data_IF_174281060895
#
_entry.id   IF_174281060895
#
_cell.length_a   1.000
_cell.length_b   1.000
_cell.length_c   1.000
_cell.angle_alpha   90.00
_cell.angle_beta   90.00
_cell.angle_gamma   90.00
#
_symmetry.space_group_name_H-M   'P 1'
#
loop_
_entity.id
_entity.type
_entity.pdbx_description
1 polymer ?
#
# COMPACT_ATOMS: atom_id res chain seq x y z
N UNK A 1 -4.40 11.81 -7.93
CA UNK A 1 -3.52 12.69 -8.64
C UNK A 1 -2.74 11.84 -9.94
N UNK A 2 -2.84 12.12 -11.39
CA UNK A 2 -2.43 11.36 -12.06
C UNK A 2 -0.76 11.60 -11.96
N UNK A 3 0.13 10.39 -12.05
CA UNK A 3 1.10 9.71 -11.98
C UNK A 3 2.12 11.19 -12.27
N UNK A 4 2.09 11.70 -13.69
CA UNK A 4 2.79 12.92 -14.08
C UNK A 4 2.62 14.40 -13.02
N UNK A 5 1.67 14.57 -12.76
CA UNK A 5 1.62 15.42 -12.17
C UNK A 5 1.87 15.20 -10.86
N UNK A 6 2.56 14.25 -10.23
CA UNK A 6 2.96 13.90 -8.66
C UNK A 6 4.16 13.55 -9.30
N UNK A 7 4.88 13.25 -10.44
CA UNK A 7 6.17 13.79 -10.41
C UNK A 7 6.61 14.75 -10.70
N UNK A 8 5.91 15.81 -11.70
CA UNK A 8 6.61 17.06 -11.66
C UNK A 8 6.58 17.76 -10.61
N UNK A 9 5.66 17.45 -9.48
CA UNK A 9 5.67 17.71 -8.57
C UNK A 9 7.02 17.72 -7.64
N UNK A 10 7.31 16.34 -7.40
CA UNK A 10 8.55 15.68 -6.54
C UNK A 10 10.03 15.96 -7.04
N UNK A 11 10.22 16.10 -8.58
CA UNK A 11 10.93 16.91 -9.25
C UNK A 11 11.23 18.00 -9.27
N UNK A 12 9.91 18.92 -8.93
CA UNK A 12 10.07 20.39 -8.55
C UNK A 12 10.59 20.62 -6.95
N UNK A 13 10.19 19.98 -5.99
CA UNK A 13 10.23 19.75 -4.52
C UNK A 13 12.38 19.73 -4.80
N UNK A 14 12.94 18.94 -5.19
CA UNK A 14 14.42 18.83 -5.25
C UNK A 14 14.99 19.95 -5.96
N UNK A 15 14.66 20.40 -7.44
CA UNK A 15 15.27 21.25 -7.95
C UNK A 15 14.58 22.84 -7.77
N UNK A 16 13.86 22.84 -7.02
CA UNK A 16 13.59 24.20 -6.77
C UNK A 16 13.67 25.23 -7.92
N UNK A 17 14.73 25.96 -7.99
CA UNK A 17 14.73 27.19 -8.89
C UNK A 17 16.13 26.77 -9.92
N UNK A 18 16.94 25.34 -9.91
CA UNK A 18 17.26 24.52 -10.76
C UNK A 18 18.25 24.21 -9.94
N UNK A 19 19.63 23.02 -10.64
CA UNK A 19 20.51 22.94 -10.29
C UNK A 19 21.60 24.08 -10.24
N UNK A 20 22.73 24.01 -9.14
CA UNK A 20 24.42 24.74 -8.87
C UNK A 20 24.90 24.73 -9.82
N UNK A 21 24.52 22.86 -9.88
CA UNK A 21 26.26 22.23 -10.45
C UNK A 21 26.01 22.68 -12.02
N UNK A 22 24.64 22.75 -12.98
CA UNK A 22 24.43 23.21 -13.62
C UNK A 22 25.36 24.06 -14.68
N UNK A 23 25.15 25.56 -13.71
CA UNK A 23 25.54 26.79 -14.17
C UNK A 23 26.98 26.74 -14.10
N UNK A 24 27.80 25.61 -13.68
CA UNK A 24 29.19 25.60 -13.61
C UNK A 24 29.87 24.22 -14.66
N UNK A 25 29.05 24.08 -15.36
CA UNK A 25 29.11 23.25 -15.77
C UNK A 25 29.85 23.41 -17.73
N UNK A 26 30.71 23.42 -18.06
CA UNK A 26 31.16 24.18 -19.31
C UNK A 26 30.85 23.24 -20.42
N UNK A 27 30.46 21.92 -20.22
CA UNK A 27 30.10 21.24 -21.59
C UNK A 27 29.38 20.42 -21.01
N UNK A 28 27.85 20.23 -21.52
CA UNK A 28 26.88 18.47 -21.08
C UNK A 28 27.78 17.57 -21.96
N UNK A 29 27.27 16.23 -21.25
CA UNK A 29 27.67 15.06 -22.04
C UNK A 29 27.09 14.03 -21.85
N UNK A 30 26.68 12.91 -22.74
CA UNK A 30 25.90 11.94 -22.64
C UNK A 30 26.67 10.46 -21.28
N UNK A 31 25.94 10.23 -20.61
CA UNK A 31 26.66 9.31 -19.44
C UNK A 31 25.46 8.02 -19.35
N UNK A 32 25.99 6.80 -19.05
CA UNK A 32 25.23 5.47 -18.60
C UNK A 32 25.01 5.93 -17.21
N UNK A 33 24.19 5.50 -16.02
CA UNK A 33 23.92 5.14 -15.18
C UNK A 33 23.55 3.58 -14.87
N UNK A 34 23.66 3.52 -13.61
CA UNK A 34 23.19 2.36 -13.19
C UNK A 34 22.54 2.63 -11.45
N UNK A 35 21.47 1.83 -11.31
CA UNK A 35 21.01 1.97 -9.96
C UNK A 35 21.20 0.74 -9.48
N UNK A 36 21.61 0.07 -8.22
CA UNK A 36 22.02 -0.80 -7.88
C UNK A 36 22.05 -0.78 -6.57
N UNK A 37 20.98 -2.46 -6.17
CA UNK A 37 20.67 -2.67 -4.89
C UNK A 37 22.00 -2.78 -3.99
N UNK A 38 21.82 -2.27 -2.54
CA UNK A 38 22.35 -2.41 -1.18
C UNK A 38 21.63 -3.34 -0.37
N UNK A 39 20.92 -3.60 -0.25
CA UNK A 39 19.58 -5.05 0.45
C UNK A 39 19.19 -5.81 -0.81
N UNK A 40 18.82 -6.66 -0.36
CA UNK A 40 17.78 -7.82 -0.57
C UNK A 40 16.01 -7.38 -0.61
N UNK A 41 15.59 -7.61 -1.39
CA UNK A 41 13.93 -7.12 -1.38
C UNK A 41 13.00 -7.42 -3.08
N UNK A 42 11.97 -6.63 -2.31
CA UNK A 42 10.94 -6.77 -3.59
C UNK A 42 10.86 -5.51 -4.61
N UNK A 43 11.22 -5.59 -5.81
CA UNK A 43 11.34 -4.44 -6.46
C UNK A 43 10.11 -4.17 -6.54
N UNK A 44 9.96 -2.57 -6.53
CA UNK A 44 8.53 -1.85 -7.00
C UNK A 44 8.97 -0.41 -7.27
N UNK A 45 7.92 0.61 -8.03
CA UNK A 45 8.19 1.56 -8.20
C UNK A 45 8.80 1.83 -9.83
N UNK A 46 8.50 0.54 -11.17
CA UNK A 46 9.15 0.59 -12.44
C UNK A 46 8.12 1.69 -12.87
N UNK A 47 7.05 1.75 -12.70
CA UNK A 47 5.61 2.58 -13.62
C UNK A 47 5.97 4.03 -13.28
N UNK A 48 6.52 4.59 -11.96
CA UNK A 48 6.88 5.33 -11.78
C UNK A 48 8.18 6.11 -12.15
N UNK A 49 9.02 5.26 -11.99
CA UNK A 49 10.24 5.54 -12.23
C UNK A 49 10.43 5.78 -13.94
N UNK A 50 9.84 4.28 -14.83
CA UNK A 50 9.55 4.74 -16.01
C UNK A 50 9.03 6.28 -16.46
N UNK A 51 8.08 6.61 -15.81
CA UNK A 51 7.40 8.16 -16.15
C UNK A 51 8.25 9.08 -15.95
N UNK A 52 8.95 9.06 -14.68
CA UNK A 52 10.09 10.22 -14.57
C UNK A 52 11.32 9.91 -15.38
N UNK A 53 11.63 9.04 -16.31
CA UNK A 53 12.80 8.94 -17.18
C UNK A 53 12.51 10.11 -18.44
N UNK A 54 10.51 9.25 -18.64
CA UNK A 54 10.38 9.64 -20.11
C UNK A 54 10.15 11.17 -20.43
N UNK A 55 9.51 11.45 -18.92
CA UNK A 55 9.45 13.76 -18.92
C UNK A 55 10.76 13.95 -18.89
N UNK A 56 11.83 13.51 -18.34
CA UNK A 56 12.84 13.89 -18.36
C UNK A 56 14.25 13.91 -19.67
N UNK A 57 13.16 12.91 -20.43
CA UNK A 57 14.40 12.61 -21.95
C UNK A 57 15.24 11.31 -21.38
N UNK A 58 15.78 11.00 -20.49
CA UNK A 58 16.30 9.57 -19.99
C UNK A 58 15.84 8.59 -20.64
N UNK A 59 16.79 7.73 -21.33
CA UNK A 59 16.66 6.55 -22.20
C UNK A 59 16.71 5.36 -21.27
N UNK A 60 15.67 4.52 -20.78
CA UNK A 60 15.72 3.84 -19.76
C UNK A 60 16.58 2.18 -20.43
N UNK A 61 17.62 2.26 -20.44
CA UNK A 61 18.33 1.05 -21.22
C UNK A 61 17.93 -0.65 -20.63
N UNK A 62 17.32 -1.13 -19.51
CA UNK A 62 17.34 -1.76 -18.98
C UNK A 62 16.93 -1.77 -17.74
N UNK A 63 15.45 -2.46 -17.26
CA UNK A 63 15.28 -2.04 -15.74
C UNK A 63 14.59 -4.08 -15.21
N UNK A 64 14.28 -4.01 -13.90
CA UNK A 64 13.64 -5.19 -14.19
C UNK A 64 12.39 -4.47 -13.22
N UNK A 65 11.56 -5.98 -13.06
CA UNK A 65 10.13 -5.71 -13.25
C UNK A 65 9.38 -5.55 -11.70
N UNK A 66 8.56 -5.14 -11.52
CA UNK A 66 7.75 -4.83 -10.44
C UNK A 66 7.57 -6.45 -10.26
N UNK A 67 7.51 -6.24 -8.79
CA UNK A 67 7.49 -8.13 -7.92
C UNK A 67 9.13 -8.57 -8.11
N UNK A 68 9.63 -8.28 -8.80
CA UNK A 68 10.69 -9.30 -9.03
C UNK A 68 11.73 -9.17 -8.06
N UNK A 69 12.01 -10.27 -7.15
CA UNK A 69 13.20 -10.40 -6.21
C UNK A 69 14.73 -9.80 -6.38
N UNK A 70 15.37 -9.16 -5.62
CA UNK A 70 16.62 -8.57 -6.11
C UNK A 70 17.72 -8.78 -4.90
N UNK A 71 18.77 -8.82 -4.99
CA UNK A 71 19.65 -9.11 -3.55
C UNK A 71 21.00 -7.80 -4.23
N UNK A 72 21.58 -7.79 -2.76
CA UNK A 72 22.59 -6.93 -3.05
C UNK A 72 23.29 -7.10 -4.00
N UNK A 73 23.91 -5.81 -4.74
CA UNK A 73 24.69 -5.60 -5.67
C UNK A 73 24.03 -5.83 -7.01
N UNK A 74 22.90 -6.53 -7.37
CA UNK A 74 22.35 -6.00 -8.50
C UNK A 74 21.94 -5.03 -8.90
N UNK A 75 22.01 -4.93 -10.27
CA UNK A 75 21.59 -3.84 -11.29
C UNK A 75 20.04 -3.85 -11.43
N UNK A 76 19.53 -3.03 -10.80
CA UNK A 76 18.33 -2.89 -10.90
C UNK A 76 17.72 -2.07 -11.99
N UNK A 77 18.53 -1.16 -12.97
CA UNK A 77 18.19 -0.33 -13.76
C UNK A 77 19.38 0.21 -14.43
N UNK A 78 19.17 0.47 -15.90
CA UNK A 78 20.22 1.28 -16.56
C UNK A 78 19.81 1.71 -17.54
N UNK A 79 20.67 3.43 -17.21
CA UNK A 79 19.95 4.31 -18.02
C UNK A 79 20.56 5.60 -18.65
N UNK A 80 20.51 6.24 -19.28
CA UNK A 80 21.55 6.92 -20.70
C UNK A 80 20.74 8.24 -20.57
N UNK A 81 21.50 9.34 -20.62
CA UNK A 81 20.81 10.75 -20.88
C UNK A 81 21.78 11.78 -20.50
N UNK A 82 21.50 12.69 -20.94
CA UNK A 82 22.46 14.01 -20.14
C UNK A 82 23.40 13.99 -19.20
N UNK A 83 24.49 14.13 -18.77
CA UNK A 83 24.96 13.85 -17.26
C UNK A 83 24.31 14.70 -16.45
N UNK A 84 23.85 16.20 -16.76
CA UNK A 84 23.15 17.07 -15.91
C UNK A 84 21.77 16.54 -15.67
N UNK A 85 21.47 16.16 -16.45
CA UNK A 85 20.11 15.13 -16.38
C UNK A 85 20.20 14.18 -15.03
N UNK A 86 21.16 13.83 -16.00
CA UNK A 86 20.74 12.27 -14.69
C UNK A 86 21.15 12.95 -13.47
N UNK A 87 22.09 13.57 -13.34
CA UNK A 87 22.68 14.41 -11.23
C UNK A 87 21.09 14.95 -10.98
N UNK A 88 20.14 15.70 -11.71
CA UNK A 88 19.08 16.29 -11.75
C UNK A 88 17.81 15.30 -10.90
N UNK A 89 17.58 14.30 -11.62
CA UNK A 89 16.96 12.83 -11.12
C UNK A 89 17.13 12.23 -10.28
N UNK A 90 18.04 11.94 -9.90
CA UNK A 90 18.75 10.59 -8.98
C UNK A 90 18.21 10.90 -7.86
N UNK A 91 17.94 12.06 -7.12
CA UNK A 91 17.57 11.62 -5.36
C UNK A 91 15.95 11.57 -5.83
N UNK A 92 15.15 12.10 -7.09
CA UNK A 92 13.65 11.70 -6.72
C UNK A 92 13.79 10.15 -7.28
N UNK A 93 14.21 9.50 -8.39
CA UNK A 93 14.43 8.67 -8.88
C UNK A 93 14.56 7.62 -7.58
N UNK A 94 15.88 7.92 -6.91
CA UNK A 94 16.06 6.71 -5.79
C UNK A 94 14.92 6.79 -4.50
N UNK A 95 14.49 7.74 -4.08
CA UNK A 95 13.58 8.19 -2.93
C UNK A 95 12.05 7.34 -3.84
N UNK A 96 11.80 7.21 -4.83
CA UNK A 96 10.81 6.86 -5.51
C UNK A 96 11.01 5.67 -5.21
N UNK A 97 12.07 4.24 -6.19
CA UNK A 97 12.35 3.21 -5.71
C UNK A 97 12.23 3.08 -4.55
N UNK A 98 13.29 3.19 -3.60
CA UNK A 98 13.92 2.64 -1.96
C UNK A 98 12.74 3.08 -1.63
N UNK A 99 11.86 4.00 -1.65
CA UNK A 99 10.19 3.87 -0.48
C UNK A 99 9.46 3.11 -1.35
N UNK A 100 8.93 2.82 -2.21
CA UNK A 100 8.46 1.64 -3.05
C UNK A 100 8.84 0.48 -2.79
N UNK A 101 10.13 0.14 -3.20
CA UNK A 101 10.62 -1.12 -2.69
C UNK A 101 10.70 -1.69 -1.26
N UNK A 102 10.33 -0.84 -0.58
CA UNK A 102 10.71 -0.99 1.18
C UNK A 102 8.75 -1.01 1.45
N UNK A 103 8.17 -0.80 0.83
CA UNK A 103 6.73 -1.12 1.13
C UNK A 103 6.39 -2.65 0.54
N UNK A 104 6.75 -2.71 -0.82
CA UNK A 104 6.62 -3.91 -1.06
C UNK A 104 7.40 -5.34 -0.76
N UNK A 105 8.32 -5.04 0.08
CA UNK A 105 9.71 -6.22 0.62
C UNK A 105 9.19 -6.32 1.83
N UNK A 106 8.28 -5.23 2.78
CA UNK A 106 7.99 -5.60 4.53
C UNK A 106 6.38 -6.43 4.07
N UNK A 107 5.56 -6.44 2.85
CA UNK A 107 4.26 -6.30 2.46
C UNK A 107 4.76 -8.10 2.34
N UNK A 108 5.53 -8.17 1.13
CA UNK A 108 6.00 -9.21 0.89
C UNK A 108 6.06 -10.53 2.00
N UNK A 109 6.86 -10.49 3.23
CA UNK A 109 7.20 -10.79 4.38
C UNK A 109 5.84 -10.98 5.28
N UNK A 110 4.99 -10.15 4.98
CA UNK A 110 3.50 -10.24 5.65
C UNK A 110 2.96 -11.24 4.42
N UNK A 111 2.76 -11.24 3.45
CA UNK A 111 2.38 -12.52 2.58
C UNK A 111 2.66 -13.56 3.01
N UNK A 112 4.28 -13.53 2.94
CA UNK A 112 5.10 -15.39 3.19
C UNK A 112 4.42 -15.41 4.41
N UNK A 113 4.20 -14.37 6.03
CA UNK A 113 3.97 -14.73 6.80
C UNK A 113 2.44 -15.50 7.34
N UNK A 114 1.69 -14.76 6.65
CA UNK A 114 0.44 -15.40 6.34
C UNK A 114 0.02 -16.82 6.19
N UNK A 115 1.10 -17.59 5.46
CA UNK A 115 0.56 -18.29 4.68
C UNK A 115 -0.86 -18.90 4.36
N UNK A 116 -1.61 -18.60 3.84
CA UNK A 116 -2.81 -18.69 3.34
C UNK A 116 -3.38 -18.18 1.51
N UNK A 117 -3.62 -18.89 1.19
CA UNK A 117 -4.13 -18.41 -0.40
C UNK A 117 -5.62 -17.95 -0.38
N UNK A 118 -6.68 -18.48 0.98
CA UNK A 118 -7.68 -17.63 0.82
C UNK A 118 -7.74 -16.90 1.92
N UNK A 119 -7.57 -16.40 2.97
CA UNK A 119 -7.39 -15.24 3.10
C UNK A 119 -6.64 -13.99 2.71
N UNK A 120 -7.53 -12.68 2.35
CA UNK A 120 -6.33 -11.63 1.73
C UNK A 120 -6.08 -10.45 3.11
N UNK A 121 -4.73 -10.55 2.54
CA UNK A 121 -3.57 -9.07 3.20
C UNK A 121 -4.04 -8.23 2.31
N UNK A 122 -4.52 -6.85 3.45
CA UNK A 122 -5.58 -5.67 2.85
C UNK A 122 -4.29 -4.72 3.69
N UNK A 123 -3.58 -3.46 2.96
CA UNK A 123 -3.68 -2.30 3.30
C UNK A 123 -4.71 -1.37 4.14
N UNK A 124 -4.34 -0.45 4.40
CA UNK A 124 -5.04 0.32 5.08
C UNK A 124 -5.26 1.99 4.60
N UNK A 125 -5.90 3.17 4.91
CA UNK A 125 -5.53 4.62 4.77
C UNK A 125 -4.82 4.89 5.31
N UNK A 126 -4.10 4.43 5.99
CA UNK A 126 -2.58 4.81 7.07
C UNK A 126 -1.63 5.12 5.98
N UNK A 127 -2.02 6.01 5.32
CA UNK A 127 -0.26 6.47 4.72
C UNK A 127 -0.33 7.65 4.65
N UNK A 128 0.86 8.06 3.94
CA UNK A 128 1.37 9.53 3.97
C UNK A 128 0.77 10.34 3.04
N UNK A 129 0.39 11.51 3.63
CA UNK A 129 -0.54 12.68 2.71
C UNK A 129 0.59 12.53 1.50
N UNK A 130 -0.64 12.75 0.55
CA UNK A 130 -0.66 12.87 -0.67
C UNK A 130 -0.05 11.50 -1.66
N UNK A 131 0.61 10.55 -0.91
CA UNK A 131 1.15 9.29 -1.25
C UNK A 131 0.51 8.01 -1.60
N UNK A 132 -0.90 8.30 -1.29
CA UNK A 132 -1.79 7.22 -0.95
C UNK A 132 -1.96 6.23 -2.32
N UNK A 133 -1.72 6.82 -3.36
CA UNK A 133 -2.06 6.03 -4.67
C UNK A 133 -0.70 5.19 -5.06
N UNK A 134 0.59 5.48 -4.66
CA UNK A 134 1.92 5.51 -4.82
C UNK A 134 2.10 4.11 -3.67
N UNK A 135 1.78 4.97 -2.21
CA UNK A 135 2.45 4.04 -1.36
C UNK A 135 1.63 2.49 -1.95
N UNK A 136 0.20 2.44 -1.98
CA UNK A 136 -1.26 1.48 -1.71
C UNK A 136 -0.82 0.67 -3.32
N UNK A 137 -0.23 1.11 -4.77
CA UNK A 137 0.21 0.61 -5.47
C UNK A 137 1.69 -0.34 -5.27
N UNK A 138 2.58 0.03 -4.30
CA UNK A 138 3.28 -0.79 -3.78
C UNK A 138 3.59 -1.89 -2.77
N UNK A 139 2.33 -2.15 -2.38
CA UNK A 139 1.42 -2.93 -1.74
C UNK A 139 0.90 -4.16 -2.55
N UNK A 140 0.37 -3.73 -3.35
CA UNK A 140 0.20 -4.49 -4.76
C UNK A 140 1.21 -5.59 -5.32
N UNK A 141 2.80 -4.70 -5.42
CA UNK A 141 4.17 -5.08 -5.46
C UNK A 141 4.59 -5.77 -4.72
N UNK A 142 4.29 -6.26 -3.41
CA UNK A 142 4.34 -6.93 -2.51
C UNK A 142 3.70 -8.38 -2.54
N UNK A 143 2.60 -8.37 -3.05
CA UNK A 143 1.92 -9.46 -3.29
C UNK A 143 0.63 -9.18 -2.41
N UNK A 144 0.34 -8.37 -1.68
CA UNK A 144 -0.72 -8.07 -1.05
C UNK A 144 -1.97 -7.34 -1.68
N UNK A 145 -3.13 -6.87 -1.41
CA UNK A 145 -4.62 -6.01 -1.92
C UNK A 145 -4.60 -4.88 -1.23
N UNK A 146 -5.27 -3.84 -2.11
CA UNK A 146 -5.86 -3.06 -1.25
C UNK A 146 -6.94 -2.77 -0.63
N UNK A 147 -7.44 -2.29 0.52
CA UNK A 147 -8.36 -2.06 1.20
C UNK A 147 -8.96 -0.57 0.57
N UNK A 148 -10.07 -0.38 0.97
CA UNK A 148 -10.61 1.07 0.40
C UNK A 148 -9.77 2.12 -0.16
N UNK A 149 -9.90 2.72 -1.53
CA UNK A 149 -8.82 3.84 -1.69
C UNK A 149 -9.16 5.30 -0.99
N UNK A 150 -10.13 5.75 -0.84
CA UNK A 150 -10.96 6.82 -0.13
C UNK A 150 -12.52 6.34 1.02
N UNK A 151 -12.66 7.45 1.05
CA UNK A 151 -14.38 7.56 1.77
C UNK A 151 -15.33 7.28 1.31
N UNK A 152 -15.00 7.63 -0.66
CA UNK A 152 -16.14 7.66 -1.97
C UNK A 152 -16.36 6.35 -2.55
N UNK A 153 -15.41 5.02 -1.40
CA UNK A 153 -15.28 3.70 -2.08
C UNK A 153 -16.03 2.86 -1.45
N UNK A 154 -16.03 2.69 -0.30
CA UNK A 154 -16.68 1.74 0.80
C UNK A 154 -17.47 2.89 2.08
N UNK A 155 -18.64 2.42 2.43
CA UNK A 155 -19.08 2.94 3.44
C UNK A 155 -18.47 2.14 4.44
N UNK A 156 -17.43 2.44 5.99
CA UNK A 156 -17.00 2.15 7.19
C UNK A 156 -17.23 2.76 8.15
N UNK A 157 -18.46 2.26 8.91
CA UNK A 157 -18.83 2.86 10.24
C UNK A 157 -17.75 2.14 11.25
N UNK A 158 -17.40 3.76 12.48
CA UNK A 158 -16.68 3.67 13.36
C UNK A 158 -17.22 3.61 14.41
N UNK A 159 -16.44 3.53 15.78
CA UNK A 159 -17.05 3.44 16.88
C UNK A 159 -17.75 5.13 17.27
N UNK A 160 -16.66 5.88 16.63
CA UNK A 160 -17.26 7.54 16.70
C UNK A 160 -18.58 7.93 15.68
N UNK A 161 -18.85 6.67 15.01
CA UNK A 161 -19.69 7.03 14.04
C UNK A 161 -20.96 6.35 15.18
N UNK A 162 -21.03 5.02 15.41
CA UNK A 162 -21.44 4.06 16.16
C UNK A 162 -22.50 4.83 17.25
N UNK A 163 -21.37 5.59 18.25
CA UNK A 163 -22.16 6.45 19.27
C UNK A 163 -22.91 7.46 19.16
N UNK A 164 -23.40 7.54 17.58
CA UNK A 164 -24.83 8.71 17.50
C UNK A 164 -25.91 7.63 16.51
N UNK A 165 -26.06 6.27 16.47
CA UNK A 165 -26.55 5.80 15.52
C UNK A 165 -27.60 4.94 16.75
N UNK A 166 -28.46 5.74 16.64
CA UNK A 166 -29.38 4.54 18.01
C UNK A 166 -30.32 3.36 17.72
N UNK A 167 -30.41 3.54 16.13
CA UNK A 167 -30.91 1.87 15.14
C UNK A 167 -29.52 1.79 14.06
N UNK A 168 -29.05 0.64 14.34
CA UNK A 168 -28.21 0.58 13.41
C UNK A 168 -28.89 0.03 12.26
N UNK A 169 -30.08 -0.95 12.52
CA UNK A 169 -30.73 -1.73 11.31
C UNK A 169 -31.09 -0.68 10.42
N UNK A 170 -32.07 0.53 11.04
CA UNK A 170 -32.87 1.15 10.00
C UNK A 170 -32.27 2.34 9.54
N UNK A 171 -30.53 2.41 10.27
CA UNK A 171 -29.51 3.28 9.69
C UNK A 171 -28.95 2.54 8.71
N UNK A 172 -28.66 1.12 8.52
CA UNK A 172 -28.36 0.69 7.69
C UNK A 172 -29.57 0.30 6.28
N UNK A 173 -30.42 0.27 6.62
CA UNK A 173 -31.52 0.64 5.16
C UNK A 173 -32.01 1.39 4.80
N UNK A 174 -31.30 2.70 5.49
CA UNK A 174 -31.11 3.75 4.79
C UNK A 174 -30.32 4.67 3.89
N UNK A 175 -29.06 4.07 4.84
CA UNK A 175 -27.62 3.80 3.97
C UNK A 175 -27.76 3.10 2.47
N UNK A 176 -28.60 2.28 2.45
CA UNK A 176 -28.33 1.58 0.64
C UNK A 176 -29.36 2.01 -0.02
N UNK A 177 -30.01 2.84 0.50
CA UNK A 177 -31.08 3.32 -1.28
C UNK A 177 -30.26 4.80 -0.96
N UNK A 178 -29.53 5.46 -0.32
CA UNK A 178 -28.38 6.21 -0.47
C UNK A 178 -27.04 6.24 -1.47
N UNK A 179 -26.86 4.97 -1.21
CA UNK A 179 -25.24 4.62 -1.66
C UNK A 179 -25.50 4.08 -3.13
N UNK A 180 -24.45 3.97 -3.65
CA UNK A 180 -24.11 3.56 -5.02
C UNK A 180 -24.26 2.16 -4.89
N UNK A 181 -25.06 1.50 -5.71
CA UNK A 181 -25.58 0.04 -5.70
C UNK A 181 -24.72 -1.16 -5.49
N UNK A 182 -23.38 -0.67 -5.96
CA UNK A 182 -22.04 -1.73 -5.52
C UNK A 182 -21.28 -1.41 -4.31
N UNK A 183 -21.76 0.00 -3.48
CA UNK A 183 -20.80 0.28 -2.51
C UNK A 183 -21.29 -0.76 -1.42
N UNK A 184 -20.41 -1.12 -0.75
CA UNK A 184 -20.15 -2.42 0.68
C UNK A 184 -20.07 -1.71 1.50
N UNK A 185 -21.06 -2.14 2.84
CA UNK A 185 -20.86 -1.31 4.18
C UNK A 185 -20.08 -2.27 5.38
N UNK A 186 -19.59 -1.79 5.89
CA UNK A 186 -18.16 -2.14 6.59
C UNK A 186 -18.64 -1.75 8.23
N UNK A 187 -18.39 -2.79 9.28
CA UNK A 187 -18.58 -1.89 10.53
C UNK A 187 -17.72 -2.38 11.27
N UNK A 188 -16.63 -1.69 11.98
CA UNK A 188 -15.44 -1.99 12.76
C UNK A 188 -16.23 -2.18 13.97
N UNK A 189 -15.89 -3.43 14.88
CA UNK A 189 -16.46 -3.68 16.55
C UNK A 189 -15.62 -4.15 17.36
N UNK A 190 -15.29 -3.90 18.54
CA UNK A 190 -14.55 -4.20 19.68
C UNK A 190 -14.75 -5.38 20.48
N UNK A 191 -16.39 -6.40 20.00
CA UNK A 191 -16.67 -6.97 21.06
C UNK A 191 -17.46 -7.98 20.08
N UNK A 192 -17.74 -9.20 21.02
CA UNK A 192 -18.98 -10.20 19.98
C UNK A 192 -20.21 -9.78 19.91
N UNK A 193 -20.76 -9.16 20.83
CA UNK A 193 -22.05 -8.09 20.76
C UNK A 193 -22.16 -7.38 19.77
N UNK A 194 -21.17 -6.76 19.78
CA UNK A 194 -21.10 -5.18 18.47
C UNK A 194 -21.17 -5.90 16.70
N UNK A 195 -20.47 -7.27 16.82
CA UNK A 195 -20.47 -8.12 15.48
C UNK A 195 -21.77 -8.52 14.87
N UNK A 196 -22.04 -9.28 16.31
CA UNK A 196 -23.79 -10.03 16.47
C UNK A 196 -24.97 -9.36 15.77
N UNK A 197 -24.25 -7.98 16.04
CA UNK A 197 -25.39 -6.87 16.19
C UNK A 197 -25.08 -6.06 14.90
N UNK A 198 -23.90 -6.20 14.44
CA UNK A 198 -23.77 -5.57 13.22
C UNK A 198 -24.35 -6.44 11.62
N UNK A 199 -23.84 -8.45 12.28
CA UNK A 199 -24.22 -8.86 11.02
C UNK A 199 -26.28 -8.79 11.00
N UNK A 200 -26.83 -8.67 12.31
CA UNK A 200 -28.18 -8.66 12.33
C UNK A 200 -28.68 -7.20 11.64
N UNK A 201 -27.92 -6.09 11.94
CA UNK A 201 -28.58 -5.30 11.15
C UNK A 201 -27.84 -5.32 9.63
N UNK A 202 -27.53 -6.34 9.39
CA UNK A 202 -27.66 -6.36 7.74
C UNK A 202 -25.35 -5.48 6.95
N UNK A 203 -24.97 -5.46 7.92
CA UNK A 203 -23.81 -5.46 7.52
C UNK A 203 -23.05 -6.14 6.34
N UNK A 204 -22.04 -6.08 5.07
CA UNK A 204 -21.26 -6.49 4.26
C UNK A 204 -20.20 -7.32 5.09
N UNK A 205 -19.49 -6.12 5.50
CA UNK A 205 -18.43 -6.89 5.98
C UNK A 205 -18.32 -6.20 7.81
N UNK A 206 -17.68 -7.16 8.39
CA UNK A 206 -17.80 -6.98 9.61
C UNK A 206 -16.56 -6.90 10.33
N UNK A 207 -15.36 -6.37 10.75
CA UNK A 207 -13.96 -5.92 11.19
C UNK A 207 -14.16 -6.36 12.77
N UNK A 208 -13.20 -7.70 13.23
CA UNK A 208 -12.71 -7.41 14.22
C UNK A 208 -11.84 -6.93 14.59
N UNK A 209 -12.15 -5.58 15.49
CA UNK A 209 -10.91 -4.03 15.89
C UNK A 209 -10.46 -4.35 17.15
N UNK A 210 -8.98 -5.23 17.19
CA UNK A 210 -8.10 -5.24 18.26
C UNK A 210 -8.25 -6.33 19.24
N UNK A 211 -9.32 -7.30 18.55
CA UNK A 211 -9.95 -8.27 18.89
C UNK A 211 -8.92 -9.37 19.13
N UNK A 212 -8.74 -10.67 20.09
CA UNK A 212 -7.78 -11.77 19.92
C UNK A 212 -8.28 -12.65 18.71
N UNK A 213 -7.47 -13.67 18.87
CA UNK A 213 -7.27 -14.39 17.91
C UNK A 213 -8.86 -15.09 18.57
N UNK A 214 -8.97 -15.43 19.73
CA UNK A 214 -9.85 -16.48 20.34
C UNK A 214 -11.28 -15.72 20.09
N UNK A 215 -11.60 -14.93 20.33
CA UNK A 215 -12.73 -13.46 20.33
C UNK A 215 -12.68 -13.85 18.31
N UNK A 216 -12.11 -13.45 17.92
CA UNK A 216 -12.02 -13.32 16.05
C UNK A 216 -12.31 -14.58 15.54
N UNK A 217 -12.55 -15.85 16.67
CA UNK A 217 -12.60 -17.19 15.87
C UNK A 217 -13.93 -17.74 16.50
N UNK A 218 -14.49 -17.37 17.70
CA UNK A 218 -16.01 -16.87 17.94
C UNK A 218 -16.69 -16.33 16.79
N UNK A 219 -16.62 -15.54 16.69
CA UNK A 219 -16.98 -14.63 15.59
C UNK A 219 -17.22 -15.24 14.29
N UNK A 220 -15.75 -15.63 14.10
CA UNK A 220 -16.38 -16.92 12.55
C UNK A 220 -17.11 -17.99 12.99
N UNK A 221 -17.03 -18.32 13.92
CA UNK A 221 -18.31 -19.66 14.42
C UNK A 221 -19.56 -19.39 14.02
N UNK A 222 -19.73 -18.21 14.67
CA UNK A 222 -21.37 -17.82 14.92
C UNK A 222 -21.52 -17.00 13.73
N UNK A 223 -20.48 -16.58 12.78
CA UNK A 223 -20.88 -15.88 11.61
C UNK A 223 -21.43 -17.02 10.32
N UNK A 224 -20.03 -18.05 10.19
CA UNK A 224 -20.40 -19.33 9.73
C UNK A 224 -21.72 -19.73 9.54
N UNK A 225 -22.44 -20.12 10.99
CA UNK A 225 -23.52 -20.39 10.96
C UNK A 225 -25.18 -19.65 10.79
N UNK A 226 -25.39 -18.61 10.94
CA UNK A 226 -25.93 -17.71 10.73
C UNK A 226 -25.98 -16.56 9.77
N UNK A 227 -24.70 -15.99 9.49
CA UNK A 227 -24.63 -15.23 8.17
C UNK A 227 -23.34 -15.46 7.48
N UNK A 228 -23.42 -16.77 6.82
CA UNK A 228 -22.52 -17.18 5.85
C UNK A 228 -22.28 -16.33 4.58
N UNK A 229 -22.79 -15.00 4.14
CA UNK A 229 -22.23 -14.60 3.02
C UNK A 229 -21.76 -12.84 3.30
N UNK A 230 -22.03 -12.41 5.26
CA UNK A 230 -20.62 -11.20 5.69
C UNK A 230 -19.46 -11.84 5.46
N UNK A 231 -19.12 -10.74 5.25
CA UNK A 231 -17.16 -11.13 4.91
C UNK A 231 -16.84 -10.55 6.47
N UNK A 232 -15.92 -11.21 6.91
CA UNK A 232 -14.65 -10.81 8.16
C UNK A 232 -13.51 -10.38 7.92
N UNK A 233 -13.35 -9.09 8.49
CA UNK A 233 -11.63 -8.77 8.65
C UNK A 233 -11.16 -8.97 10.49
N UNK A 234 -10.12 -9.66 10.27
CA UNK A 234 -9.24 -9.00 11.39
C UNK A 234 -8.59 -7.69 11.41
N UNK A 235 -8.52 -7.10 12.38
CA UNK A 235 -7.66 -5.64 12.36
C UNK A 235 -7.03 -5.29 13.95
N UNK A 236 -6.02 -4.43 13.74
CA UNK A 236 -5.53 -3.94 15.08
C UNK A 236 -4.22 -4.93 15.45
N UNK A 237 -3.51 -3.97 15.54
CA UNK A 237 -1.74 -4.69 16.38
C UNK A 237 -1.23 -5.78 15.82
N UNK A 238 -2.22 -6.22 14.30
CA UNK A 238 -1.86 -7.63 13.94
C UNK A 238 0.26 -7.36 13.59
N UNK A 239 0.86 -8.22 13.69
CA UNK A 239 2.40 -8.29 13.43
C UNK A 239 2.59 -9.57 12.71
N UNK A 240 3.90 -9.45 12.22
CA UNK A 240 4.66 -10.78 11.24
C UNK A 240 4.53 -12.63 12.14
N UNK A 241 4.25 -11.91 13.39
CA UNK A 241 4.25 -12.76 14.58
C UNK A 241 2.92 -13.69 14.38
N UNK A 242 1.73 -12.96 14.41
CA UNK A 242 0.84 -12.93 15.21
C UNK A 242 -0.52 -13.51 14.00
N UNK A 243 0.24 -12.40 12.70
CA UNK A 243 -0.65 -12.59 11.27
C UNK A 243 -1.18 -14.24 10.76
N UNK A 244 -0.59 -15.35 11.13
CA UNK A 244 -0.68 -16.63 10.93
C UNK A 244 -2.11 -17.15 11.95
N UNK A 245 -1.68 -16.76 12.86
CA UNK A 245 -2.85 -17.51 13.64
C UNK A 245 -3.87 -16.37 13.58
N UNK A 246 -4.08 -15.15 13.20
CA UNK A 246 -5.60 -14.60 12.23
C UNK A 246 -6.10 -15.27 11.42
N UNK A 247 -5.21 -15.67 10.54
CA UNK A 247 -5.62 -16.15 9.30
C UNK A 247 -6.13 -17.76 9.48
N UNK A 248 -5.92 -18.45 10.58
CA UNK A 248 -6.79 -19.60 10.93
C UNK A 248 -8.30 -19.40 11.79
N UNK A 249 -8.39 -18.62 12.00
CA UNK A 249 -9.13 -18.17 12.61
C UNK A 249 -10.57 -17.83 12.07
N UNK A 250 -10.58 -18.17 10.80
CA UNK A 250 -11.69 -17.82 9.81
C UNK A 250 -12.08 -16.97 9.77
N UNK A 251 -11.37 -15.98 9.48
CA UNK A 251 -11.59 -14.42 9.02
C UNK A 251 -11.27 -14.80 7.19
N UNK A 252 -12.09 -14.18 6.61
CA UNK A 252 -11.72 -13.40 4.98
C UNK A 252 -10.66 -12.25 4.36
N UNK A 253 -10.52 -11.57 5.48
CA UNK A 253 -9.43 -10.62 5.73
C UNK A 253 -8.37 -10.39 6.92
N UNK A 254 -7.48 -9.58 6.17
CA UNK A 254 -6.29 -9.11 7.28
C UNK A 254 -5.85 -7.98 7.01
N UNK A 255 -6.55 -6.46 7.95
CA UNK A 255 -5.50 -5.31 7.20
C UNK A 255 -4.47 -4.73 8.34
N UNK A 256 -3.79 -4.28 7.50
CA UNK A 256 -2.31 -4.20 8.41
C UNK A 256 -2.05 -3.04 7.87
N UNK A 257 -2.15 -1.97 8.53
CA UNK A 257 -1.82 -0.74 8.41
C UNK A 257 0.23 -0.13 8.60
N UNK A 258 0.64 -1.78 8.83
CA UNK A 258 2.26 -1.25 9.25
C UNK A 258 2.70 -1.65 8.13
N UNK A 259 2.17 -2.39 7.11
CA UNK A 259 2.60 -2.64 5.50
C UNK A 259 3.32 -1.68 5.14
N UNK A 260 2.73 -0.14 5.44
CA UNK A 260 3.25 1.06 4.82
C UNK A 260 4.23 2.13 5.78
N UNK A 261 3.01 2.22 7.10
CA UNK A 261 3.65 3.05 8.11
C UNK A 261 4.57 2.77 9.01
N UNK A 262 5.27 1.75 8.45
CA UNK A 262 6.41 0.88 9.32
C UNK A 262 7.48 0.45 8.45
N UNK A 263 6.93 0.23 6.68
CA UNK A 263 8.21 0.19 5.74
C UNK A 263 8.86 1.36 6.23
N UNK A 264 10.73 0.45 6.01
CA UNK A 264 11.83 1.39 5.82
C UNK A 264 12.17 1.53 4.20
N UNK A 265 13.16 2.08 3.79
CA UNK A 265 13.40 2.44 2.75
C UNK A 265 14.50 1.23 2.36
N UNK A 266 14.73 0.72 1.48
CA UNK A 266 15.55 0.12 0.78
C UNK A 266 16.82 0.40 0.32
N UNK A 267 17.96 0.37 0.87
CA UNK A 267 19.02 0.85 0.48
C UNK A 267 19.31 0.77 -0.78
N UNK A 268 19.47 1.80 -1.87
CA UNK A 268 19.85 1.82 -3.43
C UNK A 268 20.81 2.80 -3.56
N UNK A 269 21.80 2.78 -4.54
CA UNK A 269 22.66 3.78 -5.02
C UNK A 269 22.53 4.42 -6.33
N UNK A 270 22.81 5.33 -7.22
CA UNK A 270 22.89 5.29 -8.28
C UNK A 270 24.68 5.33 -8.59
N UNK A 271 25.39 5.00 -9.84
CA UNK A 271 26.95 4.74 -10.01
C UNK A 271 26.77 5.52 -11.17
N UNK A 272 27.26 6.58 -12.09
CA UNK A 272 27.86 6.83 -13.22
C UNK A 272 29.03 6.50 -13.83
N UNK A 273 28.91 5.86 -15.41
CA UNK A 273 30.57 5.38 -16.00
C UNK A 273 30.20 6.41 -17.44
#
# INVERSE_FOLDING_TARGET
>A
MEIKTFLERALKEDLGHGDLFERVLEKDFKATAFVRAKQEGVFSGEKYALALLEMTGIECVKTIKDKERFKPKDTLMEIRGDFSMLLKVERTLLNLLQHSSGIATLTSRFVEALNSHEVRLLDTRKTRPLLRIFEKYSVLNGGASNHRLGLDDALMLKDTHLKHIKDLKSFLTHARKNLPFTAKIEIECESFEEAKNAMNAGADIVMCDNMSVLETKEIAAYRDMHYPFVLLEASGNISLGSINAYAKSGVDAISVGALIHQATFIDMHMKMV
#
